data_IF_964077718999
#
_entry.id   IF_964077718999
#
_cell.length_a   1.000
_cell.length_b   1.000
_cell.length_c   1.000
_cell.angle_alpha   90.00
_cell.angle_beta   90.00
_cell.angle_gamma   90.00
#
_symmetry.space_group_name_H-M   'P 1'
#
loop_
_entity.id
_entity.type
_entity.pdbx_description
1 polymer ?
#
# COMPACT_ATOMS: atom_id res chain seq x y z
N UNK A 1 8.90 -6.69 -21.89
CA UNK A 1 9.59 -8.34 -22.58
C UNK A 1 7.84 -8.86 -22.79
N UNK A 2 7.02 -9.18 -23.39
CA UNK A 2 5.41 -10.04 -24.00
C UNK A 2 5.41 -11.25 -22.56
N UNK A 3 4.72 -11.41 -21.62
CA UNK A 3 4.41 -12.30 -21.11
C UNK A 3 3.06 -12.39 -21.89
N UNK A 4 3.12 -13.78 -22.69
CA UNK A 4 1.68 -13.92 -22.82
C UNK A 4 0.34 -14.25 -22.58
N UNK A 5 -0.71 -13.45 -22.80
CA UNK A 5 -1.98 -13.83 -22.58
C UNK A 5 -2.86 -13.49 -21.49
N UNK A 6 -2.39 -12.79 -21.01
CA UNK A 6 -3.08 -12.13 -19.45
C UNK A 6 -2.17 -11.12 -18.75
N UNK A 7 -2.24 -10.14 -18.91
CA UNK A 7 -1.56 -8.78 -18.06
C UNK A 7 -2.02 -9.02 -16.73
N UNK A 8 -0.98 -8.37 -16.25
CA UNK A 8 -1.18 -8.00 -15.01
C UNK A 8 0.09 -6.90 -14.58
N UNK A 9 0.11 -6.72 -13.27
CA UNK A 9 0.52 -5.15 -13.05
C UNK A 9 1.13 -5.46 -11.69
N UNK A 10 2.57 -5.33 -11.69
CA UNK A 10 3.62 -5.16 -10.50
C UNK A 10 3.47 -3.37 -10.02
N UNK A 11 3.17 -3.00 -9.19
CA UNK A 11 2.84 -2.05 -8.32
C UNK A 11 4.27 -1.99 -7.34
N UNK A 12 5.55 -0.95 -7.56
CA UNK A 12 6.77 -1.13 -7.10
C UNK A 12 6.27 0.08 -5.77
N UNK A 13 6.22 0.01 -4.82
CA UNK A 13 6.55 0.45 -3.82
C UNK A 13 7.81 0.31 -2.81
N UNK A 14 9.26 -0.42 -3.20
CA UNK A 14 10.53 -0.23 -3.13
C UNK A 14 11.22 1.05 -2.81
N UNK A 15 11.47 1.21 -1.44
CA UNK A 15 12.28 2.93 -1.53
C UNK A 15 10.93 4.21 -1.01
N UNK A 16 9.73 3.92 -1.38
CA UNK A 16 8.99 5.14 -1.10
C UNK A 16 8.37 5.52 0.46
N UNK A 17 9.29 6.33 0.22
CA UNK A 17 8.97 7.25 1.46
C UNK A 17 7.64 7.55 2.27
N UNK A 18 6.73 7.80 1.20
CA UNK A 18 5.29 7.99 1.22
C UNK A 18 4.59 8.84 0.81
N UNK A 19 3.92 9.61 0.92
CA UNK A 19 3.42 10.93 0.24
C UNK A 19 1.76 11.42 0.78
N UNK A 20 1.31 12.16 0.42
CA UNK A 20 -0.08 12.50 0.63
C UNK A 20 -0.78 10.99 0.69
N UNK A 21 -2.07 11.32 1.81
CA UNK A 21 -2.32 10.05 2.11
C UNK A 21 -3.58 10.19 1.05
N UNK A 22 -4.54 10.98 0.35
CA UNK A 22 -5.41 11.27 -0.87
C UNK A 22 -4.67 10.59 -1.81
N UNK A 23 -3.67 10.53 -2.26
CA UNK A 23 -2.95 10.21 -3.36
C UNK A 23 -2.82 8.52 -2.83
N UNK A 24 -2.31 8.18 -2.11
CA UNK A 24 -2.61 6.51 -1.60
C UNK A 24 -4.17 6.19 -1.84
N UNK A 25 -5.15 6.91 -0.97
CA UNK A 25 -6.25 6.50 -1.69
C UNK A 25 -7.11 6.65 -2.88
N UNK A 26 -6.51 7.26 -3.54
CA UNK A 26 -6.25 7.64 -5.08
C UNK A 26 -6.11 5.46 -5.62
N UNK A 27 -4.86 5.83 -5.55
CA UNK A 27 -4.56 4.98 -6.13
C UNK A 27 -5.02 3.41 -5.77
N UNK A 28 -5.07 3.05 -4.25
CA UNK A 28 -6.11 1.90 -3.95
C UNK A 28 -7.36 2.20 -4.75
N UNK A 29 -8.42 3.05 -5.26
CA UNK A 29 -9.51 3.19 -5.87
C UNK A 29 -9.28 2.72 -7.15
N UNK A 30 -7.84 2.70 -7.77
CA UNK A 30 -7.43 1.91 -9.20
C UNK A 30 -7.75 0.62 -9.34
N UNK A 31 -7.55 0.36 -8.39
CA UNK A 31 -7.64 -1.55 -7.71
C UNK A 31 -8.83 -1.95 -6.90
N UNK A 32 -9.45 -1.06 -6.40
CA UNK A 32 -11.00 -1.55 -5.83
C UNK A 32 -11.87 -0.96 -6.39
N UNK A 33 -13.00 -1.71 -5.97
CA UNK A 33 -14.60 -1.04 -6.07
C UNK A 33 -15.11 -0.61 -5.37
N UNK A 34 -14.30 0.40 -4.51
CA UNK A 34 -15.02 0.85 -3.63
C UNK A 34 -14.54 -0.20 -1.74
N UNK A 35 -14.97 0.31 -0.88
CA UNK A 35 -14.75 -0.05 0.52
C UNK A 35 -13.83 0.53 1.06
N UNK A 36 -13.39 -0.21 2.15
CA UNK A 36 -12.06 1.23 3.25
C UNK A 36 -11.46 0.36 2.99
N UNK A 37 -11.04 1.84 2.72
CA UNK A 37 -9.00 1.27 2.61
C UNK A 37 -8.46 2.02 3.97
N UNK A 38 -8.71 2.55 4.70
CA UNK A 38 -7.81 2.95 5.66
C UNK A 38 -8.96 3.66 6.75
N UNK A 39 -8.40 3.52 8.44
CA UNK A 39 -9.02 4.62 9.54
C UNK A 39 -8.09 5.23 10.36
N UNK A 40 -8.62 6.46 10.62
CA UNK A 40 -7.20 7.27 11.43
C UNK A 40 -8.09 8.21 12.53
N UNK A 41 -7.47 7.96 13.43
CA UNK A 41 -8.07 8.98 14.80
C UNK A 41 -7.41 9.79 15.12
N UNK A 42 -8.52 11.29 14.82
CA UNK A 42 -8.52 12.50 15.53
C UNK A 42 -8.52 12.99 16.63
N UNK A 43 -7.59 12.87 17.41
CA UNK A 43 -8.51 13.02 19.05
C UNK A 43 -9.19 13.00 19.11
N UNK A 44 -9.41 11.43 19.27
CA UNK A 44 -10.70 10.53 19.74
C UNK A 44 -11.53 10.18 18.30
N UNK A 45 -11.83 11.55 17.42
CA UNK A 45 -12.87 11.10 16.45
C UNK A 45 -12.00 10.36 15.22
N UNK A 46 -12.51 8.91 15.60
CA UNK A 46 -12.55 8.35 13.90
C UNK A 46 -12.83 8.44 12.48
N UNK A 47 -12.01 8.33 11.99
CA UNK A 47 -12.22 9.17 9.86
C UNK A 47 -12.19 7.49 9.19
N UNK A 48 -12.83 7.34 8.41
CA UNK A 48 -12.97 6.76 7.47
C UNK A 48 -12.05 7.14 6.12
N UNK A 49 -11.43 6.69 5.63
CA UNK A 49 -10.83 6.47 4.07
C UNK A 49 -11.25 5.64 3.08
N UNK A 50 -12.37 5.40 2.71
CA UNK A 50 -12.81 4.71 1.51
C UNK A 50 -12.51 4.97 0.09
N UNK A 51 -12.69 3.92 -0.38
CA UNK A 51 -12.11 4.05 -2.26
C UNK A 51 -13.15 4.48 -2.65
N UNK A 52 -12.89 4.97 -3.78
CA UNK A 52 -14.01 5.03 -5.09
C UNK A 52 -14.47 4.00 -5.60
N UNK A 53 -15.43 4.07 -6.12
CA UNK A 53 -15.65 2.82 -6.88
C UNK A 53 -15.43 2.59 -8.96
N UNK A 54 -15.82 1.47 -9.25
CA UNK A 54 -14.97 1.59 -10.45
C UNK A 54 -13.67 1.38 -10.88
N UNK A 55 -13.16 0.48 -9.81
CA UNK A 55 -11.96 0.42 -9.88
C UNK A 55 -11.36 -1.45 -10.56
N UNK A 56 -9.98 -1.73 -10.75
CA UNK A 56 -10.31 -3.00 -11.19
C UNK A 56 -9.90 -3.99 -10.71
N UNK A 57 -10.73 -4.50 -10.51
CA UNK A 57 -10.43 -5.82 -9.17
C UNK A 57 -10.10 -6.99 -10.17
N UNK A 58 -9.84 -7.16 -11.46
CA UNK A 58 -9.77 -8.23 -12.21
C UNK A 58 -8.37 -8.92 -12.34
N UNK A 59 -7.46 -7.65 -12.58
CA UNK A 59 -6.38 -7.55 -13.32
C UNK A 59 -5.25 -7.98 -12.21
N UNK A 60 -4.88 -9.66 -12.13
CA UNK A 60 -3.74 -9.90 -11.61
C UNK A 60 -3.03 -8.57 -11.40
N UNK A 61 -2.95 -8.27 -9.50
CA UNK A 61 -1.90 -7.55 -8.66
C UNK A 61 -0.85 -8.14 -8.02
N UNK A 62 0.39 -7.71 -7.98
CA UNK A 62 1.60 -7.72 -7.24
C UNK A 62 1.93 -6.63 -6.68
N UNK A 63 2.50 -6.57 -5.24
CA UNK A 63 2.68 -5.26 -4.40
C UNK A 63 4.29 -5.49 -4.42
N UNK A 64 5.38 -5.09 -5.03
CA UNK A 64 6.48 -5.03 -4.32
C UNK A 64 7.13 -3.69 -3.19
N UNK A 65 7.54 -4.41 -2.30
CA UNK A 65 7.69 -3.83 -0.44
C UNK A 65 9.35 -3.78 -0.28
N UNK A 66 9.56 -2.85 0.61
CA UNK A 66 11.03 -3.13 1.53
C UNK A 66 10.91 -2.36 2.33
N UNK A 67 12.00 -2.31 3.67
CA UNK A 67 12.24 -1.06 4.32
C UNK A 67 12.05 0.19 4.12
N UNK A 68 12.22 0.61 2.89
CA UNK A 68 11.71 2.07 2.53
C UNK A 68 10.46 2.12 2.29
N UNK A 69 9.68 1.00 1.97
CA UNK A 69 8.49 1.80 1.82
C UNK A 69 7.35 2.45 3.47
N UNK A 70 6.95 3.35 3.52
CA UNK A 70 6.84 3.89 4.48
C UNK A 70 5.45 4.66 4.38
N UNK A 71 4.91 5.12 5.27
CA UNK A 71 4.07 5.87 5.80
C UNK A 71 2.81 5.90 4.52
N UNK A 72 2.50 6.79 4.12
CA UNK A 72 1.49 6.54 3.09
C UNK A 72 1.27 5.72 1.74
N UNK A 73 2.57 4.65 1.42
CA UNK A 73 3.00 3.65 0.92
C UNK A 73 2.48 2.17 1.53
N UNK A 74 2.77 2.62 3.03
CA UNK A 74 2.48 1.25 4.27
C UNK A 74 1.04 1.13 4.11
N UNK A 75 0.47 2.09 3.73
CA UNK A 75 -1.48 2.06 4.31
C UNK A 75 -1.95 1.52 2.60
N UNK A 76 -1.21 2.10 1.58
CA UNK A 76 -1.50 1.48 0.10
C UNK A 76 -1.27 0.16 0.13
N UNK A 77 -0.34 -0.46 0.77
CA UNK A 77 0.02 -2.05 0.36
C UNK A 77 -0.57 -2.75 1.63
N UNK A 78 -0.97 -2.30 2.72
CA UNK A 78 -1.52 -2.40 3.64
C UNK A 78 -3.14 -3.18 3.44
N UNK A 79 -4.04 -2.15 2.75
CA UNK A 79 -4.89 -1.75 2.57
C UNK A 79 -5.63 -2.81 0.97
N UNK A 80 -4.58 -2.97 0.21
CA UNK A 80 -4.79 -3.66 -1.01
C UNK A 80 -4.30 -5.32 -0.40
N UNK A 81 -3.48 -5.34 0.49
CA UNK A 81 -3.40 -6.51 1.28
C UNK A 81 -4.24 -7.47 1.75
N UNK A 82 -4.95 -6.28 2.72
CA UNK A 82 -6.23 -6.69 3.66
C UNK A 82 -7.65 -7.30 2.97
N UNK A 83 -7.93 -6.53 1.75
CA UNK A 83 -8.76 -6.09 1.10
C UNK A 83 -8.34 -7.63 0.05
N UNK A 84 -7.56 -8.31 0.25
CA UNK A 84 -7.13 -9.02 -0.77
C UNK A 84 -7.20 -9.16 -2.30
N UNK A 85 -6.99 -8.14 -2.30
CA UNK A 85 -6.62 -7.20 -4.08
C UNK A 85 -5.38 -7.83 -4.29
N UNK A 86 -4.23 -7.46 -3.65
CA UNK A 86 -2.70 -7.79 -4.13
C UNK A 86 -2.31 -8.97 -3.25
N UNK A 87 -1.06 -9.13 -3.93
CA UNK A 87 0.06 -10.18 -3.01
C UNK A 87 1.12 -9.36 -3.07
N UNK A 88 1.52 -9.16 -1.96
CA UNK A 88 2.60 -8.35 -1.41
C UNK A 88 3.81 -9.33 -1.35
N UNK A 89 5.01 -8.58 -1.98
CA UNK A 89 6.13 -9.55 -2.32
C UNK A 89 7.30 -9.04 -1.68
N UNK A 90 8.05 -8.78 -0.89
CA UNK A 90 9.40 -8.32 -0.72
C UNK A 90 9.69 -8.34 0.80
N UNK A 91 10.20 -7.74 1.39
CA UNK A 91 10.72 -7.03 2.66
C UNK A 91 9.72 -6.66 3.68
N UNK A 92 9.62 -6.61 5.20
CA UNK A 92 8.84 -5.85 5.91
C UNK A 92 9.09 -4.66 5.73
N UNK A 93 8.08 -3.54 5.86
CA UNK A 93 8.26 -1.82 5.84
C UNK A 93 8.93 -1.13 6.65
N UNK A 94 8.62 0.00 6.60
CA UNK A 94 9.42 0.87 7.72
C UNK A 94 8.47 0.51 9.38
N UNK A 95 7.36 0.97 9.49
CA UNK A 95 6.61 0.88 10.43
C UNK A 95 6.36 1.88 10.95
N UNK A 96 6.06 3.09 9.85
CA UNK A 96 5.53 4.76 9.93
C UNK A 96 3.81 4.90 10.10
N UNK A 97 3.18 5.08 11.06
CA UNK A 97 1.89 4.64 11.03
C UNK A 97 1.26 6.33 11.39
N UNK A 98 1.95 7.38 11.65
CA UNK A 98 1.84 8.28 11.76
C UNK A 98 0.62 9.49 10.76
N UNK A 99 -0.29 9.61 11.13
CA UNK A 99 -0.76 11.13 10.12
C UNK A 99 0.01 11.91 10.28
N UNK A 100 0.00 12.70 9.31
CA UNK A 100 0.22 14.43 9.31
C UNK A 100 -0.76 14.49 8.27
N UNK A 101 -1.03 15.87 8.92
CA UNK A 101 -2.27 16.65 7.80
C UNK A 101 -1.37 17.86 7.88
N UNK A 102 -1.44 18.38 5.73
CA UNK A 102 -0.62 20.13 6.56
C UNK A 102 -2.06 20.74 6.76
N UNK A 103 -1.35 21.84 7.49
CA UNK A 103 -2.21 22.84 8.22
C UNK A 103 -1.47 23.85 7.48
N UNK A 104 -2.26 24.92 6.84
CA UNK A 104 -2.13 26.23 6.38
C UNK A 104 -1.54 27.46 7.49
N UNK A 105 -0.80 28.10 7.67
CA UNK A 105 -0.94 29.28 8.50
C UNK A 105 -1.40 30.51 8.13
N UNK A 106 -1.77 31.23 8.70
CA UNK A 106 -1.66 33.13 8.22
C UNK A 106 -1.02 33.65 7.48
N UNK A 107 0.11 33.23 7.79
CA UNK A 107 1.18 33.91 6.92
C UNK A 107 1.48 32.81 5.88
N UNK A 108 0.81 31.97 5.15
CA UNK A 108 0.66 30.89 3.60
C UNK A 108 1.88 30.18 4.21
N UNK A 109 2.20 29.98 5.70
CA UNK A 109 3.02 28.40 5.56
C UNK A 109 2.44 27.51 5.89
N UNK A 110 3.20 26.26 5.27
CA UNK A 110 2.37 24.98 5.69
C UNK A 110 3.07 24.26 7.24
N UNK A 111 2.34 23.53 7.77
CA UNK A 111 2.98 23.14 8.92
C UNK A 111 2.40 21.17 8.75
N UNK A 112 3.17 20.45 9.02
CA UNK A 112 2.62 18.75 9.10
C UNK A 112 2.46 18.91 10.43
N UNK A 113 1.24 18.44 11.06
CA UNK A 113 1.17 18.00 12.10
C UNK A 113 0.93 17.15 12.40
N UNK A 114 0.88 15.89 13.04
CA UNK A 114 0.92 14.45 13.36
C UNK A 114 -0.18 14.42 14.29
N UNK A 115 -1.52 13.84 13.47
CA UNK A 115 -2.84 14.57 14.31
C UNK A 115 -3.53 12.91 14.51
N UNK A 116 -2.81 11.67 13.85
CA UNK A 116 -3.41 10.56 14.51
C UNK A 116 -2.38 9.20 13.71
N UNK A 117 -2.84 8.16 14.25
CA UNK A 117 -2.30 6.75 13.45
C UNK A 117 -3.58 6.38 12.67
N UNK A 118 -2.66 5.90 11.31
CA UNK A 118 -4.10 5.07 10.50
C UNK A 118 -3.69 3.41 10.77
N UNK A 119 -4.93 2.81 10.55
CA UNK A 119 -5.66 1.51 10.91
C UNK A 119 -5.81 0.99 9.65
N UNK A 120 -4.97 -0.38 8.99
CA UNK A 120 -5.18 -0.88 8.02
C UNK A 120 -6.97 -1.57 8.14
N UNK A 121 -7.25 -1.73 6.58
CA UNK A 121 -8.78 -2.97 7.07
C UNK A 121 -9.21 -3.60 7.83
N UNK A 122 -8.08 -4.35 8.27
CA UNK A 122 -8.61 -5.76 9.12
C UNK A 122 -8.01 -4.74 10.60
N UNK A 123 -7.91 -3.66 10.81
CA UNK A 123 -7.75 -3.16 12.09
C UNK A 123 -6.08 -3.33 12.28
N UNK A 124 -5.51 -3.42 11.74
CA UNK A 124 -3.98 -3.17 12.23
C UNK A 124 -3.19 -2.36 12.09
N UNK A 125 -2.97 -1.45 12.87
CA UNK A 125 -1.66 -0.72 13.38
C UNK A 125 -0.41 -0.98 12.41
N UNK A 126 0.05 -0.09 11.86
CA UNK A 126 1.16 -0.17 10.96
C UNK A 126 2.43 0.52 11.97
N UNK A 127 1.93 1.10 13.14
CA UNK A 127 3.27 1.92 13.80
C UNK A 127 4.15 0.98 14.59
N UNK A 128 5.43 1.16 14.14
CA UNK A 128 6.56 0.11 14.86
C UNK A 128 6.71 -0.73 14.54
N UNK A 129 5.48 -1.87 13.94
CA UNK A 129 5.70 -3.07 12.97
C UNK A 129 6.08 -3.19 11.58
N UNK A 130 5.33 -1.93 10.54
CA UNK A 130 4.95 -2.11 9.46
C UNK A 130 4.18 -3.40 8.60
N UNK A 131 4.25 -3.33 7.58
CA UNK A 131 3.47 -4.58 6.93
C UNK A 131 4.72 -5.32 6.80
N UNK A 132 3.90 -6.67 6.84
CA UNK A 132 4.64 -7.83 6.57
C UNK A 132 4.02 -8.01 5.58
N UNK A 133 5.00 -8.38 4.13
CA UNK A 133 4.36 -9.35 2.62
C UNK A 133 4.32 -10.69 3.71
N UNK A 134 2.87 -10.91 2.22
CA UNK A 134 2.79 -12.42 1.88
C UNK A 134 4.36 -13.38 1.60
N UNK A 135 4.67 -12.85 0.89
CA UNK A 135 6.23 -13.72 0.25
C UNK A 135 7.41 -12.87 0.25
N UNK A 136 7.83 -13.55 1.37
CA UNK A 136 9.17 -12.46 1.94
C UNK A 136 10.37 -12.68 0.99
N UNK A 137 10.83 -11.95 0.82
CA UNK A 137 12.51 -12.36 0.16
C UNK A 137 13.56 -11.62 1.27
N UNK A 138 14.64 -11.44 1.56
CA UNK A 138 15.59 -11.24 2.24
C UNK A 138 16.14 -10.23 2.03
N UNK A 139 15.93 -8.84 2.83
CA UNK A 139 16.39 -7.80 2.33
C UNK A 139 18.02 -7.78 2.08
N UNK A 140 18.48 -8.91 2.42
CA UNK A 140 20.25 -8.90 1.66
C UNK A 140 20.11 -9.65 0.40
N UNK A 141 18.89 -10.11 0.01
CA UNK A 141 18.86 -10.50 -1.45
C UNK A 141 19.19 -9.98 -2.79
N UNK A 142 19.59 -10.12 -3.71
CA UNK A 142 19.33 -9.04 -4.48
C UNK A 142 18.44 -8.80 -4.77
N UNK A 143 18.25 -7.24 -5.59
CA UNK A 143 17.39 -6.57 -6.24
C UNK A 143 16.03 -7.69 -6.81
N UNK A 144 16.80 -8.15 -7.58
CA UNK A 144 16.17 -8.95 -8.77
C UNK A 144 15.87 -10.29 -8.41
N UNK A 145 15.74 -10.73 -7.07
CA UNK A 145 15.22 -11.99 -6.59
C UNK A 145 13.53 -11.96 -6.39
N UNK A 146 13.26 -10.31 -5.95
CA UNK A 146 12.04 -9.77 -6.03
C UNK A 146 11.25 -9.38 -6.70
N UNK A 147 11.11 -8.85 -8.27
CA UNK A 147 11.35 -8.84 -9.07
C UNK A 147 10.76 -10.35 -9.94
N UNK A 148 11.66 -11.15 -9.82
CA UNK A 148 11.60 -12.76 -10.26
C UNK A 148 10.56 -13.35 -9.66
N UNK A 149 10.42 -13.24 -8.17
CA UNK A 149 9.46 -13.87 -7.79
C UNK A 149 7.75 -13.21 -7.67
N UNK A 150 8.03 -11.99 -7.80
CA UNK A 150 6.44 -10.97 -8.53
C UNK A 150 5.62 -11.17 -9.74
N UNK A 151 7.12 -11.53 -10.77
CA UNK A 151 6.77 -12.36 -11.95
C UNK A 151 5.99 -13.59 -12.12
N UNK A 152 6.61 -14.32 -11.02
CA UNK A 152 6.40 -15.83 -10.61
C UNK A 152 4.83 -16.13 -10.03
N UNK A 153 4.82 -14.98 -9.19
CA UNK A 153 3.58 -14.88 -8.97
C UNK A 153 2.41 -14.76 -9.39
N UNK A 154 2.57 -13.49 -10.27
CA UNK A 154 1.72 -12.79 -11.41
C UNK A 154 1.51 -14.05 -12.39
N UNK A 155 2.20 -14.65 -12.84
CA UNK A 155 2.09 -15.43 -13.71
C UNK A 155 1.00 -16.90 -13.23
N UNK A 156 0.96 -17.13 -11.74
CA UNK A 156 0.22 -18.29 -11.23
C UNK A 156 -1.09 -17.36 -11.18
N UNK A 157 -1.03 -16.07 -11.08
CA UNK A 157 -2.61 -15.31 -10.33
C UNK A 157 -3.26 -15.38 -11.88
N UNK A 158 -2.37 -15.25 -13.17
CA UNK A 158 -3.52 -14.93 -14.28
C UNK A 158 -3.96 -16.30 -14.86
N UNK A 159 -3.48 -17.69 -14.27
CA UNK A 159 -4.09 -18.86 -14.70
C UNK A 159 -5.45 -18.68 -14.18
N UNK A 160 -6.41 -18.86 -15.69
CA UNK A 160 -7.76 -19.52 -15.42
C UNK A 160 -7.78 -20.25 -15.01
N UNK A 161 -9.04 -20.57 -14.11
CA UNK A 161 -9.06 -22.31 -13.78
C UNK A 161 -9.71 -23.11 -15.22
#
# INVERSE_FOLDING_TARGET
SDLAGGGGVVLDLRGNSGGLVAEAVSVASAFLDGGLVATYDVRGSQRVLDADGGGDTATPLVVLVDGGTMSAAELLAGALQDRGRAVLVGSRTFGKGSVQMPSTLSDGSVVEQTVGHYRTPSGRSVDGSGVVPDLKVPAAAEPAAADAKAVTVLSGLGGRP
#
